data_IF_586245829210
#
_entry.id   IF_586245829210
#
_cell.length_a   1.000
_cell.length_b   1.000
_cell.length_c   1.000
_cell.angle_alpha   90.00
_cell.angle_beta   90.00
_cell.angle_gamma   90.00
#
_symmetry.space_group_name_H-M   'P 1'
#
loop_
_entity.id
_entity.type
_entity.pdbx_description
1 polymer ?
#
# COMPACT_ATOMS: atom_id res chain seq x y z
N UNK A 1 8.44 -4.80 6.33
CA UNK A 1 8.10 -3.53 7.07
C UNK A 1 6.61 -2.63 7.14
N UNK A 2 6.12 -2.42 7.77
CA UNK A 2 4.95 -1.24 8.22
C UNK A 2 4.92 -0.79 7.07
N UNK A 3 3.41 -0.95 6.41
CA UNK A 3 3.07 0.81 5.72
C UNK A 3 2.57 1.44 5.94
N UNK A 4 2.96 2.06 6.94
CA UNK A 4 2.85 3.27 7.67
C UNK A 4 3.32 4.57 6.78
N UNK A 5 4.70 4.54 7.02
CA UNK A 5 5.42 5.89 6.73
C UNK A 5 5.95 5.66 5.02
N UNK A 6 5.88 7.23 4.59
CA UNK A 6 5.60 7.39 3.00
C UNK A 6 7.29 6.80 2.81
N UNK A 7 8.75 7.49 3.27
CA UNK A 7 9.84 7.45 3.37
C UNK A 7 9.67 5.29 2.82
N UNK A 8 9.09 4.38 3.42
CA UNK A 8 9.24 3.26 3.33
C UNK A 8 8.87 2.74 1.90
N UNK A 9 8.06 3.67 1.01
CA UNK A 9 7.49 3.07 0.06
C UNK A 9 7.69 3.96 -1.04
N UNK A 10 7.95 3.20 -2.16
CA UNK A 10 8.26 3.51 -3.79
C UNK A 10 7.87 2.90 -4.73
N UNK A 11 7.55 3.53 -5.84
CA UNK A 11 7.11 3.35 -6.92
C UNK A 11 8.11 1.81 -7.77
N UNK A 12 7.88 0.76 -8.28
CA UNK A 12 8.16 -0.30 -8.41
C UNK A 12 8.61 -1.12 -7.15
N UNK A 13 7.79 -0.89 -5.61
CA UNK A 13 7.78 -2.14 -4.52
C UNK A 13 6.61 -2.94 -4.72
N UNK A 14 7.26 -3.91 -3.46
CA UNK A 14 5.87 -5.27 -3.98
C UNK A 14 5.65 -5.02 -2.35
N UNK A 15 4.57 -4.75 -2.27
CA UNK A 15 3.48 -4.38 -1.28
C UNK A 15 2.10 -5.70 -0.78
N UNK A 16 1.54 -5.55 0.01
CA UNK A 16 0.60 -6.01 0.51
C UNK A 16 -0.61 -4.83 0.64
N UNK A 17 -1.37 -4.74 0.00
CA UNK A 17 -2.83 -3.16 -0.01
C UNK A 17 -3.72 -4.35 0.36
N UNK A 18 -4.63 -3.62 1.54
CA UNK A 18 -6.12 -4.29 1.50
C UNK A 18 -6.66 -2.73 0.74
N UNK A 19 -7.45 -3.26 0.21
CA UNK A 19 -8.84 -2.15 -0.99
C UNK A 19 -9.78 -2.24 -0.04
N UNK A 20 -10.37 -1.15 -0.80
CA UNK A 20 -11.87 -0.41 -0.08
C UNK A 20 -12.81 -1.53 0.38
N UNK A 21 -13.48 -2.56 -0.82
CA UNK A 21 -14.44 -3.65 -0.68
C UNK A 21 -13.62 -5.39 0.48
N UNK A 22 -12.40 -4.71 0.74
CA UNK A 22 -11.35 -6.04 1.66
C UNK A 22 -11.17 -5.63 2.77
N UNK A 23 -11.59 -4.24 3.28
CA UNK A 23 -11.29 -3.38 5.02
C UNK A 23 -12.60 -4.25 5.45
N UNK A 24 -13.71 -4.77 5.30
CA UNK A 24 -14.15 -5.80 6.29
C UNK A 24 -13.75 -7.21 6.51
N UNK A 25 -13.16 -7.77 5.99
CA UNK A 25 -12.79 -9.65 5.25
C UNK A 25 -11.08 -9.18 5.55
N UNK A 26 -10.45 -8.18 5.45
CA UNK A 26 -9.04 -8.05 6.13
C UNK A 26 -8.01 -8.73 4.55
N UNK A 27 -8.41 -9.40 3.42
CA UNK A 27 -8.26 -10.04 2.32
C UNK A 27 -7.23 -9.07 1.58
N UNK A 28 -5.98 -9.23 1.55
CA UNK A 28 -4.63 -8.42 0.87
C UNK A 28 -4.75 -9.15 -0.29
N UNK A 29 -4.16 -7.77 -1.18
CA UNK A 29 -3.84 -7.81 -2.84
C UNK A 29 -2.54 -7.39 -2.86
N UNK A 30 -1.71 -8.93 -2.99
CA UNK A 30 -0.26 -8.31 -3.28
C UNK A 30 -0.02 -7.63 -5.15
N UNK A 31 1.04 -6.43 -5.03
CA UNK A 31 1.17 -6.46 -6.45
C UNK A 31 2.38 -4.97 -5.94
N UNK A 32 2.77 -4.51 -6.93
CA UNK A 32 3.86 -3.47 -7.53
C UNK A 32 3.54 -2.15 -7.23
N UNK A 33 4.25 -1.38 -6.76
CA UNK A 33 3.34 -0.20 -6.49
C UNK A 33 3.69 0.75 -7.97
N UNK A 34 2.63 1.69 -8.50
CA UNK A 34 2.84 2.40 -9.26
C UNK A 34 2.87 4.15 -8.97
N UNK A 35 2.07 4.02 -8.18
CA UNK A 35 2.15 5.77 -7.78
C UNK A 35 1.55 5.68 -5.90
N UNK A 36 2.33 6.79 -5.28
CA UNK A 36 1.68 7.00 -4.01
C UNK A 36 0.82 8.07 -3.92
N UNK A 37 -0.33 8.10 -3.48
CA UNK A 37 -1.40 8.80 -3.49
C UNK A 37 -1.87 9.03 -1.99
N UNK A 38 -0.97 8.87 -1.28
CA UNK A 38 -0.80 9.98 0.17
C UNK A 38 0.44 10.77 0.33
N UNK A 39 0.40 12.18 0.74
CA UNK A 39 1.02 12.98 0.69
C UNK A 39 1.83 13.10 2.23
N UNK A 40 0.84 12.83 2.80
CA UNK A 40 1.44 12.98 4.62
C UNK A 40 2.59 11.94 5.13
N UNK A 41 3.52 12.37 5.43
CA UNK A 41 4.61 11.00 5.74
C UNK A 41 4.38 9.76 6.51
N UNK A 42 3.76 10.49 7.26
CA UNK A 42 2.51 8.92 7.95
C UNK A 42 1.53 8.81 8.14
N UNK A 43 1.08 8.07 8.19
CA UNK A 43 -0.43 7.82 8.24
C UNK A 43 -1.17 6.03 8.73
N UNK A 44 -2.11 6.43 10.13
CA UNK A 44 -2.23 5.15 11.06
C UNK A 44 -2.45 3.79 10.30
N UNK A 45 -3.17 4.05 9.02
CA UNK A 45 -4.20 3.00 8.05
C UNK A 45 -3.32 2.25 6.79
N UNK A 46 -1.98 3.40 7.24
CA UNK A 46 -1.13 2.92 5.63
C UNK A 46 -1.31 3.90 4.86
N UNK A 47 0.02 3.94 3.93
CA UNK A 47 -0.06 4.83 2.86
C UNK A 47 -0.97 4.42 1.98
N UNK A 48 -1.70 5.17 1.35
CA UNK A 48 -2.37 5.16 0.17
C UNK A 48 -1.79 5.05 -1.13
N UNK A 49 -1.63 4.05 -2.16
CA UNK A 49 -1.27 3.54 -3.21
C UNK A 49 -2.37 3.18 -4.15
N UNK A 50 -1.58 3.09 -5.71
CA UNK A 50 -2.00 2.40 -6.80
C UNK A 50 -1.09 1.49 -6.86
N UNK A 51 -1.55 -0.15 -7.43
CA UNK A 51 -0.91 -1.22 -8.03
C UNK A 51 -0.45 -0.46 -9.58
N UNK A 52 0.85 -1.44 -10.19
CA UNK A 52 0.80 -1.47 -10.95
C UNK A 52 -0.10 -2.42 -12.24
N UNK A 53 -1.46 -2.78 -12.04
CA UNK A 53 -2.53 -3.45 -12.01
C UNK A 53 -3.38 -2.40 -12.07
N UNK A 54 -3.51 -1.57 -11.72
CA UNK A 54 -4.78 -0.39 -11.50
C UNK A 54 -5.44 -0.12 -9.85
N UNK A 55 -5.61 -1.30 -9.26
CA UNK A 55 -5.61 -1.52 -8.21
C UNK A 55 -5.41 -0.20 -6.86
N UNK A 56 -6.60 0.20 -6.27
CA UNK A 56 -6.07 1.45 -5.13
C UNK A 56 -6.56 0.83 -3.67
N UNK A 57 -5.28 0.80 -2.91
CA UNK A 57 -5.77 0.59 -1.68
C UNK A 57 -4.81 1.15 -0.68
N UNK A 58 -4.60 0.57 0.75
CA UNK A 58 -3.48 0.80 1.48
C UNK A 58 -2.91 -0.14 2.38
N UNK A 59 -1.65 0.07 2.16
CA UNK A 59 -0.08 -0.62 2.23
C UNK A 59 -0.65 -1.03 3.40
N UNK A 60 -0.38 -2.84 4.05
CA UNK A 60 -0.37 -3.18 5.14
C UNK A 60 1.38 -3.68 5.64
N UNK A 61 1.58 -4.34 4.64
CA UNK A 61 2.66 -5.03 4.30
C UNK A 61 3.91 -4.25 3.16
N UNK A 62 5.10 -4.47 3.77
CA UNK A 62 6.16 -4.31 2.25
C UNK A 62 6.91 -5.48 2.49
N UNK A 63 6.94 -5.97 1.14
CA UNK A 63 7.66 -7.46 0.53
C UNK A 63 9.03 -7.31 0.59
N UNK A 64 9.47 -6.13 0.17
CA UNK A 64 10.91 -6.44 0.22
C UNK A 64 11.51 -5.79 0.96
N UNK A 65 13.04 -6.20 1.52
CA UNK A 65 13.78 -5.69 2.51
C UNK A 65 14.40 -4.53 1.55
#
# INVERSE_FOLDING_TARGET
MNGNHRADIKPGLEVDIVLKQDQRTGKLTRGTVKDILTNSPNHPHGIKVRLQSGEVGRVKHIIQP
#
